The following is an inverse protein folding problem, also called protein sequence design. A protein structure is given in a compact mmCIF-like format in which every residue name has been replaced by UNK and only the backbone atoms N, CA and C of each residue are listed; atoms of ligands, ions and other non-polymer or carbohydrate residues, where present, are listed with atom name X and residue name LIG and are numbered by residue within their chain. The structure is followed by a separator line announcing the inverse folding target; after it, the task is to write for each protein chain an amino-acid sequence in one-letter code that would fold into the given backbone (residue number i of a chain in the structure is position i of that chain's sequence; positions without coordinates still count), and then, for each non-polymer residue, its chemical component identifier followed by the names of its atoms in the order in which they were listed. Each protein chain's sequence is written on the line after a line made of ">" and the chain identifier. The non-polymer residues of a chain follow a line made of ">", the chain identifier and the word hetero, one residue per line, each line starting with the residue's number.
data_IF_861912876497
#
_entry.id   IF_861912876497
#
_cell.length_a   1.000
_cell.length_b   1.000
_cell.length_c   1.000
_cell.angle_alpha   90.00
_cell.angle_beta   90.00
_cell.angle_gamma   90.00
#
_symmetry.space_group_name_H-M   'P 1'
#
loop_
_entity.id
_entity.type
_entity.pdbx_description
1 polymer ?
#
# COMPACT_ATOMS: atom_id res chain seq x y z
N UNK A 1 15.28 -4.68 23.96
CA UNK A 1 15.05 -6.00 23.56
C UNK A 1 13.45 -6.64 23.62
N UNK A 2 12.68 -5.75 24.24
CA UNK A 2 10.62 -5.70 24.34
C UNK A 2 10.74 -5.77 22.64
N UNK A 3 11.49 -4.59 21.93
CA UNK A 3 11.11 -4.09 21.00
C UNK A 3 11.24 -5.53 19.74
N UNK A 4 12.03 -6.04 20.02
CA UNK A 4 12.15 -7.36 19.16
C UNK A 4 11.48 -8.39 19.06
N UNK A 5 10.84 -9.11 20.38
CA UNK A 5 9.70 -9.71 20.35
C UNK A 5 8.68 -9.07 19.69
N UNK A 6 7.92 -7.68 20.30
CA UNK A 6 6.93 -7.43 19.69
C UNK A 6 7.26 -7.55 18.06
N UNK A 7 8.15 -7.41 17.86
CA UNK A 7 8.23 -7.43 16.40
C UNK A 7 8.09 -8.75 15.49
N UNK A 8 8.25 -9.53 16.40
CA UNK A 8 8.34 -11.62 15.98
C UNK A 8 6.56 -11.45 15.77
N UNK A 9 6.00 -10.70 16.25
CA UNK A 9 4.35 -10.91 16.51
C UNK A 9 3.84 -10.84 15.83
N UNK A 10 3.97 -10.03 15.07
CA UNK A 10 3.31 -8.80 14.30
C UNK A 10 2.76 -9.67 12.74
N UNK A 11 4.22 -10.49 12.46
CA UNK A 11 4.34 -11.32 10.98
C UNK A 11 3.36 -12.05 10.35
N UNK A 12 2.38 -11.44 9.92
CA UNK A 12 0.95 -11.88 9.17
C UNK A 12 1.93 -12.89 8.41
N UNK A 13 1.62 -14.54 8.21
CA UNK A 13 2.16 -15.33 7.29
C UNK A 13 0.99 -15.93 6.62
N UNK A 14 0.43 -15.30 5.58
CA UNK A 14 -0.61 -15.84 4.39
C UNK A 14 -0.30 -17.05 4.07
N UNK A 15 -1.10 -17.96 4.04
CA UNK A 15 -1.52 -19.49 3.47
C UNK A 15 -1.36 -19.91 2.20
N UNK A 16 -2.28 -19.10 1.30
CA UNK A 16 -1.73 -18.83 -0.38
C UNK A 16 -1.54 -17.54 -0.36
N UNK A 17 -1.47 -17.90 -2.04
CA UNK A 17 -0.87 -16.50 -2.91
C UNK A 17 -1.65 -15.71 -3.31
N UNK A 18 -3.14 -15.84 -3.38
CA UNK A 18 -4.35 -15.01 -4.04
C UNK A 18 -4.65 -14.65 -2.37
N UNK A 19 -4.92 -15.29 -1.47
CA UNK A 19 -5.07 -14.49 0.16
C UNK A 19 -4.06 -12.98 0.16
N UNK A 20 -2.95 -13.02 -0.27
CA UNK A 20 -1.83 -12.34 0.15
C UNK A 20 -2.71 -10.83 -1.07
N UNK A 21 -2.50 -11.45 -2.07
CA UNK A 21 -2.78 -10.28 -3.22
C UNK A 21 -4.47 -9.41 -3.01
N UNK A 22 -5.08 -10.33 -2.42
CA UNK A 22 -6.50 -9.62 -2.36
C UNK A 22 -6.26 -8.82 -1.37
N UNK A 23 -5.87 -9.01 0.19
CA UNK A 23 -5.57 -8.39 1.11
C UNK A 23 -5.03 -7.13 0.54
N UNK A 24 -3.78 -7.02 0.05
CA UNK A 24 -3.09 -5.85 -0.27
C UNK A 24 -3.93 -5.22 -1.59
N UNK A 25 -4.13 -5.94 -2.34
CA UNK A 25 -5.56 -4.82 -3.35
C UNK A 25 -6.52 -4.17 -2.41
N UNK A 26 -7.21 -4.48 -1.43
CA UNK A 26 -8.17 -3.58 -0.43
C UNK A 26 -7.43 -2.81 -0.03
N UNK A 27 -6.26 -3.41 0.54
CA UNK A 27 -5.42 -1.79 1.03
C UNK A 27 -5.19 -0.77 0.31
N UNK A 28 -4.97 -1.41 -0.97
CA UNK A 28 -4.36 -0.08 -2.51
C UNK A 28 -5.59 0.29 -2.63
N UNK A 29 -6.79 0.46 -2.51
CA UNK A 29 -7.90 0.64 -3.02
C UNK A 29 -8.53 1.30 -2.14
N UNK A 30 -8.60 1.33 -1.09
CA UNK A 30 -9.44 1.60 0.62
C UNK A 30 -8.55 2.93 1.35
N UNK A 31 -9.88 4.00 1.99
CA UNK A 31 -9.23 4.70 2.69
C UNK A 31 -9.46 6.22 2.05
N UNK A 32 -7.51 6.28 1.67
CA UNK A 32 -7.34 7.75 0.44
C UNK A 32 -8.41 8.37 -0.13
N UNK A 33 -8.48 6.91 -1.40
CA UNK A 33 -8.86 7.07 -2.79
C UNK A 33 -10.61 7.49 -2.25
N UNK A 34 -11.63 6.76 -1.46
CA UNK A 34 -13.10 7.17 -1.47
C UNK A 34 -13.44 8.67 -0.52
N UNK A 35 -12.33 9.66 0.30
CA UNK A 35 -12.62 10.14 0.74
C UNK A 35 -12.44 11.33 0.13
N UNK A 36 -11.57 11.39 -1.13
CA UNK A 36 -11.43 12.77 -1.88
C UNK A 36 -12.23 12.40 -2.93
N UNK A 37 -13.06 11.31 -3.16
CA UNK A 37 -13.57 11.24 -4.39
C UNK A 37 -14.98 11.77 -4.33
N UNK A 38 -15.92 12.28 -3.44
CA UNK A 38 -16.61 13.25 -2.99
C UNK A 38 -16.79 14.60 -3.44
N UNK A 39 -15.55 15.39 -3.23
CA UNK A 39 -15.10 16.64 -3.51
C UNK A 39 -15.04 16.94 -4.70
N UNK A 40 -13.91 15.87 -5.71
CA UNK A 40 -14.04 16.13 -7.23
C UNK A 40 -15.41 15.63 -7.65
N UNK A 41 -16.05 14.95 -7.59
CA UNK A 41 -17.04 14.53 -8.47
C UNK A 41 -18.05 15.77 -8.07
N UNK A 42 -18.34 16.50 -6.72
CA UNK A 42 -19.13 17.45 -6.86
C UNK A 42 -18.85 18.95 -7.57
N UNK A 43 -17.62 19.16 -8.49
CA UNK A 43 -17.40 19.96 -8.98
C UNK A 43 -16.94 19.90 -10.33
N UNK A 44 -16.57 18.45 -10.65
CA UNK A 44 -16.40 18.17 -12.00
C UNK A 44 -17.60 17.24 -13.01
N UNK A 45 -19.05 17.45 -12.41
CA UNK A 45 -20.02 17.31 -13.77
C UNK A 45 -20.41 15.86 -13.91
N UNK A 46 -20.09 14.89 -12.40
CA UNK A 46 -20.94 13.62 -12.31
C UNK A 46 -19.88 12.13 -12.55
N UNK A 47 -20.45 11.20 -13.06
CA UNK A 47 -19.44 9.84 -13.19
C UNK A 47 -18.64 9.74 -14.16
N UNK A 48 -18.76 10.74 -15.36
CA UNK A 48 -18.15 10.42 -16.17
C UNK A 48 -16.46 11.07 -16.22
N UNK A 49 -16.15 11.74 -15.38
CA UNK A 49 -14.91 11.78 -14.69
C UNK A 49 -14.39 10.97 -13.87
N UNK A 50 -15.24 10.12 -13.11
CA UNK A 50 -14.66 8.93 -12.51
C UNK A 50 -14.29 8.33 -13.57
N UNK A 51 -14.17 7.39 -14.78
CA UNK A 51 -13.72 6.61 -15.41
C UNK A 51 -12.43 6.93 -15.49
N UNK A 52 -11.92 8.25 -16.05
CA UNK A 52 -9.96 8.14 -15.89
C UNK A 52 -9.60 8.22 -14.81
N UNK A 53 -10.36 8.62 -13.44
CA UNK A 53 -10.01 8.84 -12.54
C UNK A 53 -9.64 7.30 -11.71
N UNK A 54 -10.17 6.23 -11.76
CA UNK A 54 -10.03 4.79 -11.79
C UNK A 54 -8.87 4.31 -12.82
N UNK A 55 -9.05 4.48 -13.76
CA UNK A 55 -8.01 3.79 -14.97
C UNK A 55 -6.37 4.33 -14.57
N UNK A 56 -6.60 5.89 -14.08
CA UNK A 56 -4.88 6.05 -13.30
C UNK A 56 -4.65 5.95 -12.71
N UNK A 57 -5.67 5.66 -11.20
CA UNK A 57 -5.13 4.96 -10.07
C UNK A 57 -4.99 3.65 -10.32
N UNK A 58 -5.55 2.90 -10.89
CA UNK A 58 -5.24 1.02 -11.64
C UNK A 58 -3.99 1.24 -11.65
N UNK A 59 -3.47 2.34 -12.78
CA UNK A 59 -2.16 2.14 -13.45
C UNK A 59 -0.85 2.80 -12.67
N UNK A 60 -1.29 3.48 -11.45
CA UNK A 60 -0.14 4.03 -10.90
C UNK A 60 0.06 3.21 -9.24
N UNK A 61 -1.31 2.30 -8.42
CA UNK A 61 -1.29 1.64 -8.04
C UNK A 61 -0.52 0.20 -8.38
N UNK A 62 -0.61 -0.46 -9.68
CA UNK A 62 0.05 -1.57 -10.09
C UNK A 62 1.43 -1.59 -9.82
N UNK A 63 2.18 -0.52 -10.48
CA UNK A 63 3.84 -0.32 -10.67
C UNK A 63 4.45 0.08 -9.02
N UNK A 64 3.54 0.83 -7.88
CA UNK A 64 3.09 0.93 -6.84
C UNK A 64 3.75 -0.50 -5.51
N UNK A 65 2.62 -1.43 -6.08
CA UNK A 65 2.11 -2.36 -5.45
C UNK A 65 3.71 -3.65 -6.00
N UNK A 66 3.43 -3.60 -6.85
CA UNK A 66 4.90 -4.60 -7.47
C UNK A 66 6.22 -4.14 -6.58
N UNK A 67 6.51 -2.93 -6.90
CA UNK A 67 7.88 -2.30 -6.11
C UNK A 67 7.91 -2.73 -4.62
N UNK A 68 6.15 -2.50 -3.75
CA UNK A 68 6.66 -2.66 -2.40
C UNK A 68 6.62 -4.28 -2.15
N UNK A 69 5.91 -5.06 -2.81
CA UNK A 69 6.00 -6.57 -2.84
C UNK A 69 7.69 -6.99 -2.81
N UNK A 70 8.40 -6.31 -3.75
CA UNK A 70 9.58 -6.84 -4.67
C UNK A 70 10.44 -6.69 -3.19
N UNK A 71 10.17 -5.24 -2.57
CA UNK A 71 10.94 -4.66 -1.26
C UNK A 71 10.24 -5.72 -0.45
N UNK A 72 9.81 -5.69 0.02
CA UNK A 72 8.83 -6.83 0.89
C UNK A 72 9.38 -8.35 0.93
N UNK A 73 9.62 -8.72 0.12
CA UNK A 73 10.26 -10.18 -0.48
C UNK A 73 11.39 -9.81 -0.03
N UNK A 74 12.20 -8.83 -0.77
CA UNK A 74 13.74 -9.19 -0.72
C UNK A 74 14.17 -8.64 0.74
N UNK A 75 13.88 -8.19 1.77
CA UNK A 75 14.03 -7.34 3.03
C UNK A 75 13.58 -8.47 3.89
N UNK A 76 12.47 -9.25 3.47
CA UNK A 76 11.62 -10.11 4.67
C UNK A 76 11.86 -9.29 6.41
N UNK A 77 11.86 -7.32 6.01
CA UNK A 77 11.93 -6.68 7.30
C UNK A 77 10.44 -5.74 7.17
N UNK A 78 9.91 -5.04 8.30
CA UNK A 78 9.10 -4.30 7.66
C UNK A 78 9.37 -2.91 7.55
N UNK A 79 8.47 -2.56 6.53
CA UNK A 79 8.73 -1.27 5.63
C UNK A 79 8.94 -0.19 6.63
N UNK A 80 8.74 0.04 7.64
CA UNK A 80 9.34 1.04 8.49
C UNK A 80 11.05 0.77 9.02
N UNK A 81 11.54 -0.44 9.21
CA UNK A 81 12.49 -0.57 9.49
C UNK A 81 13.55 -0.64 8.01
N UNK A 82 12.78 -0.87 7.03
CA UNK A 82 13.65 -1.25 5.68
C UNK A 82 14.25 0.37 5.03
N UNK A 83 13.65 1.42 5.37
CA UNK A 83 13.93 2.56 4.97
C UNK A 83 14.83 3.08 5.81
N UNK A 84 15.21 2.62 7.01
CA UNK A 84 15.96 3.10 7.74
C UNK A 84 17.71 2.17 7.29
N UNK A 85 16.98 1.15 6.78
CA UNK A 85 18.56 0.56 6.80
C UNK A 85 18.99 1.02 4.53
N UNK A 86 17.75 1.29 3.99
CA UNK A 86 18.25 1.78 2.61
C UNK A 86 18.82 3.20 2.76
N UNK A 87 18.03 4.24 3.62
CA UNK A 87 18.38 5.49 3.76
C UNK A 87 18.97 5.82 5.10
N UNK A 88 19.61 5.96 6.21
CA UNK A 88 19.73 6.24 7.61
C UNK A 88 19.64 7.65 7.82
N UNK A 89 19.79 8.66 6.50
CA UNK A 89 19.02 9.55 6.76
C UNK A 89 17.68 10.13 7.39
N UNK A 90 17.04 9.43 7.29
CA UNK A 90 15.44 9.28 7.21
C UNK A 90 15.53 8.67 9.14
N UNK A 91 16.16 8.54 9.44
CA UNK A 91 15.93 8.26 10.86
C UNK A 91 16.30 9.37 12.15
N UNK A 92 15.05 10.10 11.70
CA UNK A 92 15.03 11.35 13.08
C UNK A 92 13.50 11.30 13.65
#
# INVERSE_FOLDING_TARGET
>A
QRIRQQFNQTTFRFINRTDHIFVTLSLLVTVGNILRFPVICSESGGILFFIPYVLCLIFITMPIMYLENAIGQYSSLPSIKLFCHICPAFEG
#
